data_IF_739349112852
#
_entry.id   IF_739349112852
#
_cell.length_a   1.000
_cell.length_b   1.000
_cell.length_c   1.000
_cell.angle_alpha   90.00
_cell.angle_beta   90.00
_cell.angle_gamma   90.00
#
_symmetry.space_group_name_H-M   'P 1'
#
loop_
_entity.id
_entity.type
_entity.pdbx_description
1 polymer ?
#
# COMPACT_ATOMS: atom_id res chain seq x y z
N UNK A 1 27.77 6.00 13.46
CA UNK A 1 27.84 5.24 12.30
C UNK A 1 26.80 4.46 13.16
N UNK A 2 26.77 4.34 14.34
CA UNK A 2 25.80 3.15 15.15
C UNK A 2 24.28 3.11 14.81
N UNK A 3 23.97 4.43 14.08
CA UNK A 3 22.26 4.52 14.23
C UNK A 3 22.28 4.18 12.49
N UNK A 4 22.76 4.54 11.93
CA UNK A 4 22.90 4.17 10.16
C UNK A 4 22.77 2.68 9.62
N UNK A 5 23.83 2.13 10.83
CA UNK A 5 23.44 0.62 10.71
C UNK A 5 22.28 -0.23 11.06
N UNK A 6 21.29 0.60 12.28
CA UNK A 6 19.97 -0.05 12.52
C UNK A 6 18.99 0.12 11.51
N UNK A 7 19.43 1.75 10.70
CA UNK A 7 17.86 1.48 9.35
C UNK A 7 18.20 1.42 8.55
N UNK A 8 19.38 0.89 8.17
CA UNK A 8 19.72 -0.05 7.08
C UNK A 8 19.77 -1.79 7.05
N UNK A 9 19.70 -1.95 8.48
CA UNK A 9 18.64 -3.38 9.02
C UNK A 9 17.66 -3.46 8.66
N UNK A 10 17.05 -2.82 8.98
CA UNK A 10 15.51 -2.89 9.30
C UNK A 10 14.94 -2.37 7.58
N UNK A 11 15.78 -1.86 6.83
CA UNK A 11 15.52 -1.29 5.03
C UNK A 11 15.87 -2.83 4.64
N UNK A 12 17.12 -3.28 4.48
CA UNK A 12 17.45 -4.33 4.35
C UNK A 12 16.52 -5.92 4.12
N UNK A 13 16.36 -6.13 5.69
CA UNK A 13 15.14 -7.01 5.74
C UNK A 13 13.67 -6.82 5.37
N UNK A 14 13.22 -5.28 4.99
CA UNK A 14 12.09 -4.87 4.27
C UNK A 14 12.25 -5.57 2.34
N UNK A 15 13.09 -5.43 2.41
CA UNK A 15 13.62 -5.46 0.98
C UNK A 15 13.99 -6.99 0.33
N UNK A 16 14.56 -7.02 1.40
CA UNK A 16 15.32 -8.94 0.93
C UNK A 16 14.08 -9.82 0.76
N UNK A 17 12.81 -9.49 1.30
CA UNK A 17 11.82 -10.64 0.81
C UNK A 17 11.31 -10.31 -0.08
N UNK A 18 10.62 -8.71 -0.81
CA UNK A 18 10.48 -8.37 -2.22
C UNK A 18 11.67 -9.01 -3.26
N UNK A 19 12.82 -9.29 -2.75
CA UNK A 19 13.86 -9.27 -3.37
C UNK A 19 13.68 -10.84 -3.96
N UNK A 20 13.46 -11.75 -2.91
CA UNK A 20 13.56 -13.51 -2.81
C UNK A 20 12.01 -13.93 -3.96
N UNK A 21 11.25 -12.88 -2.95
CA UNK A 21 10.22 -13.21 -3.90
C UNK A 21 9.65 -12.80 -5.24
N UNK A 22 10.59 -12.21 -5.87
CA UNK A 22 10.70 -11.15 -7.49
C UNK A 22 11.48 -13.21 -7.98
N UNK A 23 12.72 -13.00 -7.09
CA UNK A 23 13.98 -14.17 -7.83
C UNK A 23 12.70 -15.45 -7.94
N UNK A 24 11.86 -16.04 -6.90
CA UNK A 24 11.28 -17.03 -7.22
C UNK A 24 9.83 -16.82 -7.80
N UNK A 25 9.22 -15.76 -8.33
CA UNK A 25 8.68 -15.35 -9.29
C UNK A 25 9.03 -15.26 -10.67
N UNK A 26 10.33 -14.68 -10.83
CA UNK A 26 10.88 -14.60 -11.95
C UNK A 26 11.31 -16.22 -12.66
N UNK A 27 11.88 -17.19 -11.63
CA UNK A 27 12.00 -18.36 -12.00
C UNK A 27 10.98 -19.50 -12.51
N UNK A 28 9.60 -19.22 -11.83
CA UNK A 28 9.02 -19.60 -12.26
C UNK A 28 7.88 -19.08 -13.79
N UNK A 29 8.54 -17.93 -13.98
CA UNK A 29 7.87 -17.50 -15.23
C UNK A 29 8.80 -18.08 -15.89
N UNK A 30 10.27 -17.82 -15.88
CA UNK A 30 10.92 -18.45 -17.00
C UNK A 30 10.72 -20.04 -16.88
N UNK A 31 10.54 -20.63 -16.52
CA UNK A 31 10.00 -22.07 -16.35
C UNK A 31 8.96 -22.57 -17.31
N UNK A 32 7.93 -21.91 -16.67
CA UNK A 32 6.53 -22.41 -17.47
C UNK A 32 6.63 -21.37 -18.82
N UNK A 33 7.08 -20.48 -19.23
CA UNK A 33 7.46 -19.60 -20.77
C UNK A 33 8.55 -21.34 -21.35
N UNK A 34 9.43 -21.21 -20.81
CA UNK A 34 9.87 -22.59 -21.30
C UNK A 34 9.38 -23.91 -21.70
N UNK A 35 8.57 -24.00 -20.48
CA UNK A 35 7.57 -25.42 -21.09
C UNK A 35 6.73 -25.07 -22.25
N UNK A 36 6.43 -23.86 -22.55
CA UNK A 36 4.87 -23.71 -23.50
C UNK A 36 6.02 -23.32 -24.93
N UNK A 37 6.83 -23.31 -25.05
CA UNK A 37 8.00 -22.89 -25.93
C UNK A 37 8.76 -23.59 -26.30
N UNK A 38 9.40 -24.93 -25.68
CA UNK A 38 10.32 -25.98 -26.27
C UNK A 38 11.67 -25.47 -26.15
N UNK A 39 11.74 -24.50 -26.08
CA UNK A 39 13.46 -23.97 -26.27
C UNK A 39 13.51 -22.48 -25.40
N UNK A 40 14.91 -22.36 -25.22
CA UNK A 40 15.55 -21.64 -24.59
C UNK A 40 15.22 -19.83 -24.84
N UNK A 41 14.20 -19.00 -24.82
CA UNK A 41 14.31 -17.77 -25.19
C UNK A 41 14.21 -16.63 -24.04
N UNK A 42 15.35 -15.72 -24.41
CA UNK A 42 15.36 -14.79 -23.39
C UNK A 42 14.57 -13.38 -23.79
N UNK A 43 13.24 -13.37 -23.16
CA UNK A 43 12.18 -12.46 -23.73
C UNK A 43 11.33 -11.79 -21.87
N UNK A 44 10.23 -11.15 -22.25
CA UNK A 44 9.69 -10.68 -21.19
C UNK A 44 9.42 -11.43 -19.89
N UNK A 45 9.88 -12.59 -19.45
CA UNK A 45 10.33 -13.36 -18.23
C UNK A 45 11.09 -13.01 -17.36
N UNK A 46 12.11 -12.34 -17.91
CA UNK A 46 13.38 -11.78 -17.38
C UNK A 46 12.91 -10.44 -16.46
N UNK A 47 11.68 -9.55 -17.35
CA UNK A 47 11.14 -8.32 -16.60
C UNK A 47 10.11 -8.21 -15.69
N UNK A 48 10.02 -9.63 -15.28
CA UNK A 48 9.15 -9.90 -13.99
C UNK A 48 9.90 -9.59 -13.01
N UNK A 49 11.51 -10.09 -12.51
CA UNK A 49 12.32 -8.81 -11.34
C UNK A 49 12.35 -7.88 -11.24
N UNK A 50 12.72 -6.67 -12.61
CA UNK A 50 12.26 -5.57 -12.09
C UNK A 50 10.89 -4.56 -12.08
N UNK A 51 9.98 -5.81 -12.43
CA UNK A 51 8.49 -5.37 -12.30
C UNK A 51 7.86 -5.50 -11.16
N UNK A 52 8.36 -6.78 -10.20
CA UNK A 52 8.47 -6.91 -9.12
C UNK A 52 8.78 -6.21 -7.93
N UNK A 53 10.23 -5.60 -8.59
CA UNK A 53 10.58 -4.51 -7.60
C UNK A 53 10.51 -3.25 -7.76
N UNK A 54 9.31 -2.99 -8.77
CA UNK A 54 8.40 -1.65 -8.68
C UNK A 54 7.37 -1.90 -7.93
N UNK A 55 6.84 -3.17 -8.29
CA UNK A 55 5.22 -3.29 -7.12
C UNK A 55 5.61 -3.08 -5.80
N UNK A 56 6.62 -4.07 -5.34
CA UNK A 56 7.08 -3.64 -4.44
C UNK A 56 7.63 -2.76 -3.32
N UNK A 57 8.27 -1.49 -4.17
CA UNK A 57 8.29 0.07 -4.25
C UNK A 57 6.86 0.34 -3.65
N UNK A 58 6.03 0.30 -4.33
CA UNK A 58 5.06 0.45 -4.64
C UNK A 58 3.78 0.82 -3.27
N UNK A 59 3.48 -0.45 -3.44
CA UNK A 59 3.63 -1.65 -1.87
C UNK A 59 4.47 -1.13 -0.93
N UNK A 60 5.55 -0.35 -0.38
CA UNK A 60 5.68 -0.02 0.24
C UNK A 60 5.42 1.72 0.69
N UNK A 61 5.77 2.30 -0.82
CA UNK A 61 5.08 3.45 -0.57
C UNK A 61 3.68 3.66 -0.07
N UNK A 62 2.76 2.91 -0.50
CA UNK A 62 1.14 3.05 -0.11
C UNK A 62 1.64 2.39 0.99
N UNK A 63 2.25 1.43 2.09
CA UNK A 63 1.86 1.44 3.51
C UNK A 63 2.40 2.28 4.32
N UNK A 64 3.65 3.28 3.64
CA UNK A 64 3.46 4.44 4.65
C UNK A 64 2.81 5.42 4.27
N UNK A 65 1.24 5.50 2.99
CA UNK A 65 0.65 7.18 3.41
C UNK A 65 -0.65 6.42 3.68
N UNK A 66 -0.70 5.04 3.81
CA UNK A 66 -2.36 4.66 4.01
C UNK A 66 -2.64 4.78 5.67
N UNK A 67 -1.51 4.48 6.29
CA UNK A 67 -2.45 5.44 7.67
C UNK A 67 -2.53 6.57 8.07
N UNK A 68 -2.10 7.46 7.10
CA UNK A 68 -2.41 8.78 7.14
C UNK A 68 -3.18 8.83 6.73
N UNK A 69 -3.69 8.61 5.49
CA UNK A 69 -5.19 9.00 4.88
C UNK A 69 -6.40 8.27 5.31
N UNK A 70 -6.30 7.09 5.92
CA UNK A 70 -7.24 6.29 7.03
C UNK A 70 -7.66 7.38 7.81
N UNK A 71 -6.31 7.60 8.32
CA UNK A 71 -7.15 8.74 9.93
C UNK A 71 -7.53 9.98 8.95
N UNK A 72 -7.25 10.37 7.91
CA UNK A 72 -7.83 11.88 7.64
C UNK A 72 -9.10 11.41 7.25
N UNK A 73 -9.46 10.51 6.41
CA UNK A 73 -10.81 9.87 6.38
C UNK A 73 -11.93 9.91 7.71
N UNK A 74 -11.32 9.20 8.81
CA UNK A 74 -11.73 8.97 10.12
C UNK A 74 -12.16 10.51 10.53
N UNK A 75 -11.42 11.38 10.73
CA UNK A 75 -11.41 12.65 10.72
C UNK A 75 -13.06 13.40 10.26
N UNK A 76 -12.98 13.27 9.22
CA UNK A 76 -13.32 14.02 8.18
C UNK A 76 -15.05 12.98 8.35
N UNK A 77 -15.14 11.49 8.69
CA UNK A 77 -16.26 11.61 8.47
C UNK A 77 -16.84 12.19 10.55
N UNK A 78 -15.71 11.79 11.52
CA UNK A 78 -16.28 12.81 12.54
C UNK A 78 -16.59 14.10 12.97
N UNK A 79 -15.92 14.78 11.61
CA UNK A 79 -16.28 15.95 11.67
C UNK A 79 -17.86 16.60 11.19
N UNK A 80 -18.47 15.40 10.20
CA UNK A 80 -19.46 15.82 9.57
C UNK A 80 -20.37 15.01 10.75
N UNK A 81 -20.22 14.21 11.15
CA UNK A 81 -21.40 13.50 12.77
C UNK A 81 -21.48 14.38 13.29
N UNK A 82 -20.52 15.39 13.49
CA UNK A 82 -20.33 16.49 14.63
C UNK A 82 -21.21 17.96 13.96
N UNK A 83 -21.22 18.04 12.87
CA UNK A 83 -22.13 19.16 12.00
C UNK A 83 -24.30 18.25 12.15
N UNK A 84 -23.66 17.23 11.95
CA UNK A 84 -25.16 17.10 11.55
C UNK A 84 -25.91 16.84 13.35
N UNK A 85 -25.47 16.62 14.25
CA UNK A 85 -26.18 16.51 15.32
C UNK A 85 -26.34 17.99 15.77
N UNK A 86 -25.39 18.97 15.67
CA UNK A 86 -25.60 20.22 15.97
C UNK A 86 -26.63 21.10 15.32
N UNK A 87 -26.79 20.56 13.84
CA UNK A 87 -27.77 20.82 13.01
C UNK A 87 -29.07 20.66 13.38
N UNK A 88 -29.12 19.34 14.35
CA UNK A 88 -30.36 18.77 14.85
C UNK A 88 -30.52 19.41 16.11
N UNK A 89 -29.64 19.62 17.05
CA UNK A 89 -30.32 20.51 18.04
C UNK A 89 -30.33 21.82 17.84
N UNK A 90 -29.61 22.80 16.89
CA UNK A 90 -30.16 24.00 16.23
C UNK A 90 -31.83 24.15 15.66
N UNK A 91 -32.09 23.03 14.84
CA UNK A 91 -34.03 23.05 14.89
C UNK A 91 -34.47 22.78 15.69
N UNK A 92 -34.11 21.82 16.41
CA UNK A 92 -35.21 21.41 17.62
C UNK A 92 -35.57 22.85 19.02
N UNK A 93 -34.22 22.98 19.02
CA UNK A 93 -34.49 24.68 19.31
C UNK A 93 -35.44 25.91 18.71
N UNK A 94 -35.55 25.53 17.92
CA UNK A 94 -36.00 26.41 16.54
C UNK A 94 -37.70 25.93 17.12
N UNK A 95 -37.83 25.13 16.86
CA UNK A 95 -39.37 24.58 17.06
C UNK A 95 -40.05 24.85 18.29
N UNK A 96 -38.89 24.77 19.25
CA UNK A 96 -39.77 25.10 20.56
C UNK A 96 -39.60 26.57 20.84
N UNK A 97 -39.70 27.42 20.10
CA UNK A 97 -39.60 28.84 20.47
C UNK A 97 -40.82 29.64 19.02
N UNK A 98 -41.23 28.34 18.01
CA UNK A 98 -42.58 28.71 17.60
C UNK A 98 -44.00 28.55 17.92
N UNK A 99 -43.73 27.27 19.23
CA UNK A 99 -44.85 26.81 20.11
C UNK A 99 -44.78 27.45 20.73
#
# INVERSE_FOLDING_TARGET
>A
MKRIKRKVRRFVRLYWFWVSLGLVLTKVSVEAAYAERGYKAYGGEWLMLPIMLIVGYFVNEARMYLPDLIEEWREEKAYERRIERNRRRVQDRRNTHIR
#
